data_IF_869826353995
#
_entry.id   IF_869826353995
#
_cell.length_a   1.000
_cell.length_b   1.000
_cell.length_c   1.000
_cell.angle_alpha   90.00
_cell.angle_beta   90.00
_cell.angle_gamma   90.00
#
_symmetry.space_group_name_H-M   'P 1'
#
loop_
_entity.id
_entity.type
_entity.pdbx_description
1 polymer ?
#
# COMPACT_ATOMS: atom_id res chain seq x y z
N UNK A 1 -12.68 -5.51 -8.17
CA UNK A 1 -11.86 -6.16 -7.11
C UNK A 1 -11.47 -5.56 -6.02
N UNK A 2 -11.73 -5.82 -4.91
CA UNK A 2 -11.50 -5.19 -3.65
C UNK A 2 -9.66 -5.40 -3.18
N UNK A 3 -9.12 -4.07 -3.98
CA UNK A 3 -7.71 -4.31 -3.37
C UNK A 3 -7.24 -4.07 -2.15
N UNK A 4 -8.38 -2.95 -1.41
CA UNK A 4 -7.97 -3.29 -0.42
C UNK A 4 -7.72 -4.90 0.72
N UNK A 5 -8.64 -5.30 0.18
CA UNK A 5 -8.48 -6.79 0.72
C UNK A 5 -7.50 -7.74 0.80
N UNK A 6 -6.93 -7.42 -0.43
CA UNK A 6 -5.58 -8.11 -1.31
C UNK A 6 -4.69 -7.37 -0.65
N UNK A 7 -4.42 -5.89 -0.23
CA UNK A 7 -3.12 -5.67 0.52
C UNK A 7 -2.90 -6.67 1.87
N UNK A 8 -4.37 -6.21 2.43
CA UNK A 8 -4.59 -6.80 4.04
C UNK A 8 -4.03 -7.89 3.73
N UNK A 9 -4.39 -8.68 2.72
CA UNK A 9 -3.97 -10.68 2.82
C UNK A 9 -2.48 -10.84 2.84
N UNK A 10 -2.24 -9.63 2.09
CA UNK A 10 -0.55 -9.98 2.04
C UNK A 10 0.37 -9.09 3.15
N UNK A 11 0.00 -7.97 3.98
CA UNK A 11 0.78 -7.23 4.95
C UNK A 11 0.48 -7.66 5.93
N UNK A 12 -1.04 -8.35 6.42
CA UNK A 12 -1.36 -8.45 7.80
C UNK A 12 -0.35 -9.43 8.88
N UNK A 13 0.73 -10.33 8.26
CA UNK A 13 0.95 -10.63 8.59
C UNK A 13 2.48 -10.36 9.06
N UNK A 14 2.99 -9.57 8.16
CA UNK A 14 4.02 -8.67 8.09
C UNK A 14 4.21 -7.52 9.23
N UNK A 15 3.07 -6.42 9.22
CA UNK A 15 3.26 -5.63 10.66
C UNK A 15 2.45 -6.03 11.69
N UNK A 16 3.40 -5.11 12.75
CA UNK A 16 3.14 -5.99 14.07
C UNK A 16 1.64 -5.23 14.43
N UNK A 17 0.94 -4.30 13.94
CA UNK A 17 -0.02 -3.98 14.56
C UNK A 17 -1.35 -3.99 13.45
N UNK A 18 -1.85 -4.89 12.60
CA UNK A 18 -2.39 -5.10 11.58
C UNK A 18 -3.97 -4.47 11.50
N UNK A 19 -4.44 -4.00 12.90
CA UNK A 19 -5.45 -3.57 13.28
C UNK A 19 -5.87 -2.04 12.78
N UNK A 20 -4.34 -1.12 13.32
CA UNK A 20 -4.30 0.01 13.06
C UNK A 20 -3.86 0.21 11.80
N UNK A 21 -3.57 -0.61 10.36
CA UNK A 21 -3.34 -0.33 8.93
C UNK A 21 -5.07 -0.21 8.79
N UNK A 22 -4.59 1.52 7.98
CA UNK A 22 -5.59 1.66 7.40
C UNK A 22 -5.10 1.71 5.86
N UNK A 23 -6.24 1.39 4.89
CA UNK A 23 -5.61 1.32 4.21
C UNK A 23 -6.78 1.85 2.38
N UNK A 24 -6.50 2.29 1.89
CA UNK A 24 -7.30 3.47 0.85
C UNK A 24 -7.06 3.30 -0.67
N UNK A 25 -7.97 2.57 -1.12
CA UNK A 25 -7.68 2.42 -2.79
C UNK A 25 -8.84 3.52 -3.48
N UNK A 26 -7.77 4.12 -4.39
CA UNK A 26 -9.02 5.32 -5.06
C UNK A 26 -8.79 4.72 -6.41
N UNK A 27 -9.79 5.11 -7.22
CA UNK A 27 -9.80 5.25 -9.01
C UNK A 27 -9.32 6.48 -9.66
N UNK A 28 -9.21 6.60 -10.69
CA UNK A 28 -9.30 7.91 -11.30
C UNK A 28 -10.12 8.27 -11.94
N UNK A 29 -10.47 9.25 -12.73
CA UNK A 29 -11.55 9.38 -13.54
C UNK A 29 -11.56 8.54 -14.12
N UNK A 30 -10.83 8.52 -15.06
CA UNK A 30 -11.05 7.58 -16.49
C UNK A 30 -11.05 5.89 -16.40
N UNK A 31 -10.76 5.32 -14.74
CA UNK A 31 -10.45 4.54 -14.10
C UNK A 31 -9.56 3.33 -14.45
N UNK A 32 -8.59 4.18 -15.38
CA UNK A 32 -7.73 3.31 -15.39
C UNK A 32 -6.67 3.25 -14.58
N UNK A 33 -6.44 4.26 -13.62
CA UNK A 33 -5.44 4.46 -12.48
C UNK A 33 -5.84 3.91 -11.61
N UNK A 34 -5.64 2.97 -10.29
CA UNK A 34 -5.92 2.94 -8.61
C UNK A 34 -4.91 3.12 -7.93
N UNK A 35 -5.12 4.45 -6.80
CA UNK A 35 -4.16 4.48 -6.21
C UNK A 35 -4.48 4.11 -4.89
N UNK A 36 -3.40 3.19 -4.38
CA UNK A 36 -3.39 2.75 -3.10
C UNK A 36 -2.65 3.22 -2.15
N UNK A 37 -3.24 3.49 -0.99
CA UNK A 37 -2.37 4.56 0.17
C UNK A 37 -2.40 3.53 1.61
N UNK A 38 -1.16 3.51 1.76
CA UNK A 38 -1.28 1.94 3.04
C UNK A 38 -0.86 2.93 4.45
N UNK A 39 -1.64 3.44 5.13
CA UNK A 39 -1.24 4.54 6.01
C UNK A 39 -1.37 3.43 7.88
N UNK A 40 -0.07 3.41 8.26
CA UNK A 40 0.23 2.55 9.52
C UNK A 40 1.62 3.51 10.47
N UNK A 41 1.50 2.49 11.48
CA UNK A 41 2.41 2.98 12.50
C UNK A 41 4.52 3.00 12.15
N UNK A 42 4.43 4.05 12.40
CA UNK A 42 6.14 4.26 11.62
C UNK A 42 6.89 2.96 11.74
N UNK A 43 6.73 2.50 12.48
CA UNK A 43 7.75 1.13 12.47
C UNK A 43 7.25 -0.15 11.79
N UNK A 44 5.90 -0.19 11.16
CA UNK A 44 5.20 -0.96 10.56
C UNK A 44 5.28 -0.11 9.29
N UNK A 45 5.39 1.15 8.94
CA UNK A 45 5.80 1.36 7.54
C UNK A 45 6.97 1.13 7.10
N UNK A 46 8.16 0.87 8.08
CA UNK A 46 9.14 0.16 7.97
C UNK A 46 9.33 -0.72 7.31
N UNK A 47 8.90 -1.54 8.28
CA UNK A 47 8.60 -3.19 7.55
C UNK A 47 8.10 -3.38 6.53
N UNK A 48 7.13 -2.26 6.39
CA UNK A 48 6.74 -2.56 4.70
C UNK A 48 7.27 -2.15 3.66
N UNK A 49 8.13 -1.00 3.83
CA UNK A 49 9.24 -0.29 3.02
C UNK A 49 10.24 -1.57 2.70
N UNK A 50 11.05 -2.03 4.03
CA UNK A 50 12.44 -3.29 4.03
C UNK A 50 12.82 -2.59 3.85
N UNK A 51 14.28 -3.59 3.58
CA UNK A 51 15.51 -2.59 3.37
C UNK A 51 15.98 -1.74 1.80
N UNK A 52 16.07 -1.04 1.60
CA UNK A 52 16.24 -0.76 0.29
C UNK A 52 15.00 -0.81 -0.51
N UNK A 53 13.67 -0.69 0.17
CA UNK A 53 12.63 -0.97 -0.70
C UNK A 53 12.30 -2.36 -1.04
N UNK A 54 13.08 -3.19 -0.24
CA UNK A 54 12.82 -4.34 -1.29
C UNK A 54 11.20 -4.98 -0.80
N UNK A 55 10.70 -5.22 0.49
CA UNK A 55 9.15 -5.58 0.82
C UNK A 55 8.18 -4.18 0.04
N UNK A 56 8.25 -3.39 -0.19
CA UNK A 56 7.80 -2.29 -0.77
C UNK A 56 7.65 -2.93 -2.63
N UNK A 57 9.07 -2.52 -3.59
CA UNK A 57 9.14 -3.60 -4.51
C UNK A 57 8.44 -4.58 -4.48
N UNK A 58 8.29 -5.54 -3.53
CA UNK A 58 7.64 -6.88 -3.93
C UNK A 58 6.03 -6.92 -3.89
N UNK A 59 5.86 -6.00 -3.35
CA UNK A 59 4.29 -5.91 -2.61
C UNK A 59 3.87 -5.21 -4.54
N UNK A 60 4.62 -4.21 -4.82
CA UNK A 60 4.30 -3.54 -6.07
C UNK A 60 4.26 -4.39 -6.93
N UNK A 61 4.99 -5.24 -6.85
CA UNK A 61 4.78 -6.38 -8.20
C UNK A 61 3.32 -7.28 -7.94
N UNK A 62 3.26 -7.65 -6.93
CA UNK A 62 2.01 -8.60 -6.85
C UNK A 62 0.86 -7.71 -7.08
N UNK A 63 0.22 -6.52 -6.53
CA UNK A 63 -0.40 -5.79 -6.43
C UNK A 63 -0.74 -5.27 -7.70
N UNK A 64 0.50 -5.11 -8.90
CA UNK A 64 0.00 -4.72 -10.41
C UNK A 64 -0.40 -5.40 -10.77
N UNK A 65 -0.16 -6.94 -10.84
CA UNK A 65 -0.35 -8.44 -11.53
C UNK A 65 -2.11 -8.02 -11.37
N UNK A 66 -2.95 -8.16 -10.29
CA UNK A 66 -3.93 -7.77 -10.13
C UNK A 66 -4.59 -7.17 -10.78
N UNK A 67 -4.10 -5.63 -10.74
CA UNK A 67 -4.57 -4.69 -11.78
C UNK A 67 -4.24 -4.80 -12.88
N UNK A 68 -3.41 -5.48 -13.64
CA UNK A 68 -3.41 -6.00 -14.60
C UNK A 68 -4.69 -7.00 -15.43
N UNK A 69 -5.08 -7.78 -14.25
CA UNK A 69 -6.65 -8.78 -14.91
C UNK A 69 -7.41 -7.78 -14.79
N UNK A 70 -7.56 -6.68 -14.33
CA UNK A 70 -8.51 -5.22 -14.99
C UNK A 70 -8.63 -3.82 -15.45
N UNK A 71 -7.38 -4.61 -16.39
CA UNK A 71 -6.34 -3.13 -17.01
C UNK A 71 -6.48 -1.96 -16.37
N UNK A 72 -6.39 -1.83 -15.18
CA UNK A 72 -5.86 -0.70 -14.85
C UNK A 72 -4.46 -0.78 -14.38
N UNK A 73 -3.63 0.74 -13.93
CA UNK A 73 -2.72 0.67 -13.18
C UNK A 73 -2.36 0.87 -11.70
N UNK A 74 -1.74 0.28 -11.10
CA UNK A 74 -1.94 0.35 -9.75
C UNK A 74 -0.22 1.20 -8.95
N UNK A 75 -0.85 2.16 -8.40
CA UNK A 75 -0.07 3.00 -7.70
C UNK A 75 0.34 2.82 -6.13
N UNK A 76 0.96 1.85 -5.51
CA UNK A 76 1.10 1.66 -3.99
C UNK A 76 1.83 2.59 -3.50
N UNK A 77 1.38 3.22 -2.37
CA UNK A 77 2.07 4.31 -1.71
C UNK A 77 1.97 3.99 -0.13
N UNK A 78 2.89 4.58 0.37
CA UNK A 78 3.31 4.11 1.94
C UNK A 78 3.52 5.18 2.86
N UNK A 79 2.49 5.80 3.95
CA UNK A 79 2.65 6.66 4.57
C UNK A 79 2.58 6.31 6.10
N UNK A 80 2.92 6.87 6.74
CA UNK A 80 3.15 6.78 8.48
C UNK A 80 2.65 7.75 9.24
N UNK A 81 1.73 7.71 10.36
CA UNK A 81 0.72 8.33 10.92
C UNK A 81 2.08 9.18 11.90
N UNK A 82 1.31 10.38 11.72
CA UNK A 82 1.74 11.62 12.35
C UNK A 82 2.77 12.32 12.04
N UNK A 83 3.61 11.39 10.61
CA UNK A 83 4.44 12.57 10.20
C UNK A 83 3.88 13.04 9.08
N UNK A 84 4.19 14.25 10.01
CA UNK A 84 3.28 15.40 9.01
C UNK A 84 4.37 16.26 8.19
N UNK A 85 4.33 16.32 7.35
CA UNK A 85 5.23 17.08 6.73
C UNK A 85 6.09 18.11 7.14
N UNK A 86 6.51 17.46 7.54
CA UNK A 86 7.56 18.02 8.24
C UNK A 86 8.27 18.64 7.60
N UNK A 87 8.31 19.70 7.08
CA UNK A 87 9.19 19.57 6.45
C UNK A 87 10.17 20.21 6.96
N UNK A 88 10.47 20.72 7.22
CA UNK A 88 10.67 21.03 7.66
C UNK A 88 10.80 21.44 7.44
#
# INVERSE_FOLDING_TARGET
>A
MDYEKIIHALIDDIVAEPESVLIRATESENGKDVVILVACEKDDTARLIGLHGIIANALREVISVAGRNENKHIHLKFESFGEENKED
#
